data_IF_855665950340
#
_entry.id   IF_855665950340
#
_cell.length_a   1.000
_cell.length_b   1.000
_cell.length_c   1.000
_cell.angle_alpha   90.00
_cell.angle_beta   90.00
_cell.angle_gamma   90.00
#
_symmetry.space_group_name_H-M   'P 1'
#
loop_
_entity.id
_entity.type
_entity.pdbx_description
1 polymer ?
#
# COMPACT_ATOMS: atom_id res chain seq x y z
N UNK A 1 17.82 -9.64 2.30
CA UNK A 1 16.40 -9.90 2.67
C UNK A 1 15.51 -9.53 1.96
N UNK A 2 14.69 -10.22 1.04
CA UNK A 2 13.57 -10.05 0.13
C UNK A 2 12.89 -8.69 0.93
N UNK A 3 12.10 -7.69 0.61
CA UNK A 3 11.39 -7.14 0.79
C UNK A 3 9.81 -7.55 1.03
N UNK A 4 8.69 -7.26 2.07
CA UNK A 4 7.51 -8.04 2.03
C UNK A 4 6.57 -6.50 1.78
N UNK A 5 5.55 -6.69 1.06
CA UNK A 5 4.48 -5.90 1.01
C UNK A 5 3.10 -6.59 0.97
N UNK A 6 2.61 -5.59 1.99
CA UNK A 6 1.10 -6.04 2.10
C UNK A 6 0.29 -5.23 1.03
N UNK A 7 -0.73 -6.15 0.82
CA UNK A 7 -2.17 -5.33 -0.49
C UNK A 7 -3.28 -5.87 0.22
N UNK A 8 -3.86 -4.59 0.04
CA UNK A 8 -5.55 -4.70 0.56
C UNK A 8 -6.55 -4.09 -0.19
N UNK A 9 -7.06 -4.59 -0.95
CA UNK A 9 -8.10 -4.42 -1.79
C UNK A 9 -9.30 -5.57 -1.64
N UNK A 10 -10.32 -5.15 -1.89
CA UNK A 10 -11.70 -6.53 -1.70
C UNK A 10 -12.13 -6.94 -2.88
N UNK A 11 -11.27 -6.11 -4.34
CA UNK A 11 -11.46 -6.95 -5.48
C UNK A 11 -10.44 -7.99 -5.84
N UNK A 12 -10.68 -9.15 -6.01
CA UNK A 12 -9.96 -10.17 -6.52
C UNK A 12 -9.13 -10.03 -7.92
N UNK A 13 -9.43 -9.76 -8.35
CA UNK A 13 -8.71 -9.10 -9.88
C UNK A 13 -7.64 -8.13 -9.40
N UNK A 14 -7.96 -7.08 -8.78
CA UNK A 14 -6.75 -5.81 -8.42
C UNK A 14 -5.98 -6.50 -7.96
N UNK A 15 -6.36 -6.97 -6.38
CA UNK A 15 -5.56 -7.83 -5.39
C UNK A 15 -4.39 -8.60 -6.09
N UNK A 16 -5.01 -9.62 -6.89
CA UNK A 16 -4.51 -10.66 -7.56
C UNK A 16 -3.16 -9.63 -8.94
N UNK A 17 -3.81 -8.59 -9.70
CA UNK A 17 -2.68 -7.57 -10.09
C UNK A 17 -1.48 -7.18 -9.39
N UNK A 18 -1.98 -7.02 -8.55
CA UNK A 18 -0.99 -5.90 -7.68
C UNK A 18 -0.38 -7.16 -6.82
N UNK A 19 -0.78 -7.95 -6.70
CA UNK A 19 0.60 -8.93 -6.05
C UNK A 19 1.29 -9.81 -6.83
N UNK A 20 0.92 -10.02 -8.04
CA UNK A 20 1.83 -10.24 -9.34
C UNK A 20 2.86 -9.39 -9.85
N UNK A 21 2.34 -7.87 -10.26
CA UNK A 21 3.24 -7.06 -9.78
C UNK A 21 4.30 -7.22 -8.74
N UNK A 22 3.96 -6.83 -7.49
CA UNK A 22 4.68 -6.92 -6.93
C UNK A 22 5.78 -7.63 -6.28
N UNK A 23 5.08 -8.94 -6.50
CA UNK A 23 6.37 -10.42 -6.65
C UNK A 23 7.20 -10.64 -8.30
N UNK A 24 6.92 -9.77 -9.14
CA UNK A 24 7.74 -9.35 -9.94
C UNK A 24 8.89 -8.35 -9.85
N UNK A 25 8.58 -7.94 -8.47
CA UNK A 25 9.74 -6.43 -8.49
C UNK A 25 10.49 -7.29 -7.30
N UNK A 26 10.50 -8.10 -6.89
CA UNK A 26 11.42 -9.03 -5.25
C UNK A 26 10.57 -8.98 -4.52
N UNK A 27 9.49 -8.35 -4.33
CA UNK A 27 9.00 -8.37 -3.07
C UNK A 27 8.09 -9.73 -2.46
N UNK A 28 8.00 -10.30 -1.51
CA UNK A 28 7.26 -10.80 -0.85
C UNK A 28 6.18 -10.16 -0.34
N UNK A 29 4.79 -11.09 -1.05
CA UNK A 29 3.30 -10.37 -0.64
C UNK A 29 2.39 -10.72 0.22
N UNK A 30 2.15 -10.02 0.92
CA UNK A 30 0.87 -10.66 1.84
C UNK A 30 -0.13 -10.08 1.36
N UNK A 31 -1.78 -11.08 1.44
CA UNK A 31 -2.85 -9.73 0.96
C UNK A 31 -3.86 -9.90 2.15
N UNK A 32 -4.90 -9.16 2.02
CA UNK A 32 -6.15 -8.72 3.04
C UNK A 32 -7.14 -8.50 1.76
N UNK A 33 -8.72 -8.52 2.19
CA UNK A 33 -9.65 -8.24 1.80
C UNK A 33 -10.32 -7.22 2.10
N UNK A 34 -9.73 -6.77 3.52
CA UNK A 34 -10.62 -5.21 3.84
C UNK A 34 -9.38 -4.59 5.16
N UNK A 35 -9.69 -3.65 5.39
CA UNK A 35 -8.64 -3.24 7.03
C UNK A 35 -8.51 -3.82 7.74
N UNK A 36 -10.16 -4.50 8.20
CA UNK A 36 -9.91 -5.05 9.50
C UNK A 36 -9.22 -6.46 9.26
N UNK A 37 -8.83 -7.45 8.20
CA UNK A 37 -8.22 -8.67 7.78
C UNK A 37 -7.00 -7.98 7.73
N UNK A 38 -6.54 -7.00 7.21
CA UNK A 38 -5.08 -6.10 7.26
C UNK A 38 -4.21 -6.18 8.64
N UNK A 39 -5.00 -5.42 9.17
CA UNK A 39 -4.64 -5.50 10.66
C UNK A 39 -4.03 -6.87 11.17
N UNK A 40 -5.07 -7.52 11.23
CA UNK A 40 -5.07 -8.78 11.55
C UNK A 40 -3.62 -9.44 11.02
N UNK A 41 -3.26 -9.42 9.60
CA UNK A 41 -2.02 -9.83 9.29
C UNK A 41 -1.12 -8.74 9.93
N UNK A 42 -1.01 -7.55 10.31
CA UNK A 42 -0.10 -6.85 10.75
C UNK A 42 0.33 -7.08 12.33
N UNK A 43 -0.28 -8.04 12.68
CA UNK A 43 -0.26 -8.64 14.25
C UNK A 43 1.32 -9.58 14.17
N UNK A 44 1.37 -10.25 12.75
CA UNK A 44 2.45 -11.47 12.71
C UNK A 44 3.11 -10.94 11.28
N UNK A 45 3.06 -9.96 10.79
CA UNK A 45 4.06 -9.94 9.73
C UNK A 45 4.47 -8.19 9.70
N UNK A 46 5.60 -7.88 9.26
CA UNK A 46 6.23 -6.20 9.57
C UNK A 46 6.27 -5.89 7.45
N UNK A 47 5.16 -5.65 7.39
CA UNK A 47 5.97 -5.10 5.79
C UNK A 47 6.48 -4.08 5.98
N UNK A 48 7.28 -4.27 4.73
CA UNK A 48 8.19 -2.43 3.94
C UNK A 48 7.36 -1.20 3.40
N UNK A 49 6.50 -2.01 2.50
CA UNK A 49 5.38 -1.42 2.28
C UNK A 49 3.76 -1.56 2.13
N UNK A 50 2.94 -0.94 1.79
CA UNK A 50 1.61 -1.21 2.23
C UNK A 50 0.49 -0.27 0.93
N UNK A 51 0.20 -1.49 0.37
CA UNK A 51 -1.03 -0.83 -0.90
C UNK A 51 -2.31 -1.13 -0.30
N UNK A 52 -2.95 0.40 -0.30
CA UNK A 52 -4.23 0.05 -0.21
C UNK A 52 -5.62 0.69 -0.77
N UNK A 53 -6.20 -0.39 -0.81
CA UNK A 53 -7.70 0.36 -1.83
C UNK A 53 -8.69 1.46 -0.74
N UNK A 54 -9.41 2.51 -1.36
CA UNK A 54 -9.65 3.94 -0.49
C UNK A 54 -11.26 2.97 0.07
N UNK A 55 -12.09 1.97 -1.08
CA UNK A 55 -13.67 1.46 -0.80
C UNK A 55 -13.51 0.35 -0.20
N UNK A 56 -13.34 -0.03 0.82
CA UNK A 56 -13.75 -1.35 0.87
C UNK A 56 -14.91 -1.64 1.90
N UNK A 57 -15.23 -2.94 2.52
CA UNK A 57 -16.27 -3.14 3.45
C UNK A 57 -15.81 -3.17 4.64
N UNK A 58 -16.47 -2.85 5.74
CA UNK A 58 -16.00 -2.85 7.46
C UNK A 58 -15.04 -1.68 7.52
N UNK A 59 -13.65 -1.59 7.11
CA UNK A 59 -12.65 -0.49 6.91
C UNK A 59 -12.41 0.11 5.97
N UNK A 60 -12.66 1.72 5.80
CA UNK A 60 -12.33 2.07 4.44
C UNK A 60 -10.87 2.15 4.89
N UNK A 61 -10.14 2.64 3.40
CA UNK A 61 -8.82 2.43 3.06
C UNK A 61 -8.14 4.19 4.14
N UNK A 62 -9.07 4.88 4.47
CA UNK A 62 -8.83 6.41 5.33
C UNK A 62 -8.80 5.71 6.95
N UNK A 63 -9.98 5.51 7.01
CA UNK A 63 -9.91 4.58 8.45
C UNK A 63 -8.67 3.56 8.54
N UNK A 64 -8.18 2.57 7.54
CA UNK A 64 -7.18 1.81 8.10
C UNK A 64 -5.78 2.88 8.24
N UNK A 65 -5.60 3.85 7.29
CA UNK A 65 -4.39 4.46 7.50
C UNK A 65 -4.16 5.41 8.74
N UNK A 66 -4.92 5.84 9.24
CA UNK A 66 -5.51 6.38 10.39
C UNK A 66 -5.48 4.95 11.61
N UNK A 67 -5.38 4.28 11.71
CA UNK A 67 -4.99 2.98 12.41
C UNK A 67 -3.86 2.56 12.22
N UNK A 68 -2.91 2.51 11.14
CA UNK A 68 -2.01 2.35 10.59
C UNK A 68 -0.48 3.72 11.38
N UNK A 69 -1.04 4.73 11.29
CA UNK A 69 -0.66 6.06 12.17
C UNK A 69 -0.42 6.20 13.43
N UNK A 70 -1.32 5.25 14.03
CA UNK A 70 -1.71 5.78 15.26
C UNK A 70 -0.85 4.37 16.31
N UNK A 71 -0.63 3.61 15.29
CA UNK A 71 0.68 2.29 16.06
C UNK A 71 2.06 2.71 15.63
N UNK A 72 2.91 2.99 16.73
CA UNK A 72 4.16 2.81 16.37
C UNK A 72 4.93 1.81 15.57
N UNK A 73 4.59 0.94 15.16
CA UNK A 73 4.80 -0.28 14.65
C UNK A 73 4.98 -0.21 12.79
N UNK A 74 3.75 1.13 12.62
CA UNK A 74 3.21 0.41 11.38
C UNK A 74 3.39 2.17 10.68
N UNK A 75 3.77 3.03 11.56
CA UNK A 75 3.44 4.84 11.56
C UNK A 75 4.24 4.91 10.22
N UNK A 76 5.02 4.30 10.30
CA UNK A 76 6.40 4.77 9.52
C UNK A 76 6.28 4.05 8.15
N UNK A 77 5.61 2.89 8.02
CA UNK A 77 5.45 2.20 6.54
C UNK A 77 4.86 2.83 5.52
N UNK A 78 5.45 3.13 4.39
CA UNK A 78 5.37 3.45 3.27
C UNK A 78 3.54 3.33 2.27
N UNK A 79 2.66 4.11 2.70
CA UNK A 79 1.57 3.49 1.82
C UNK A 79 1.21 3.72 0.56
N UNK A 80 0.65 3.39 0.01
CA UNK A 80 0.45 3.66 -1.84
C UNK A 80 -1.37 3.57 -1.47
N UNK A 81 -1.93 4.41 -2.01
CA UNK A 81 -3.36 4.53 -2.21
C UNK A 81 -3.80 3.83 -3.64
N UNK A 82 -4.93 2.80 -4.14
CA UNK A 82 -4.89 2.64 -5.41
C UNK A 82 -6.45 2.77 -5.03
N UNK A 83 -6.89 3.55 -5.99
CA UNK A 83 -8.46 4.56 -6.01
C UNK A 83 -8.77 4.64 -7.51
N UNK A 84 -10.43 4.38 -8.22
CA UNK A 84 -10.87 4.64 -8.98
C UNK A 84 -10.58 6.34 -9.07
N UNK A 85 -10.65 6.81 -10.43
CA UNK A 85 -10.44 8.40 -10.59
C UNK A 85 -11.37 8.46 -11.19
N UNK A 86 -12.60 7.60 -11.74
CA UNK A 86 -14.29 7.40 -11.66
C UNK A 86 -14.78 8.17 -10.65
N UNK A 87 -14.66 7.18 -9.46
CA UNK A 87 -15.46 7.37 -8.14
C UNK A 87 -14.72 8.80 -7.38
N UNK A 88 -14.19 9.87 -8.27
CA UNK A 88 -14.01 11.49 -7.61
C UNK A 88 -12.78 11.43 -7.10
N UNK A 89 -12.34 12.87 -7.49
CA UNK A 89 -10.70 12.89 -6.80
C UNK A 89 -10.32 13.16 -5.34
N UNK A 90 -11.61 13.36 -4.58
CA UNK A 90 -11.85 13.12 -3.11
C UNK A 90 -11.36 12.05 -2.37
N UNK A 91 -11.36 10.73 -3.32
CA UNK A 91 -10.97 9.54 -2.73
C UNK A 91 -9.57 9.45 -2.00
N UNK A 92 -8.74 10.23 -2.61
CA UNK A 92 -6.81 9.89 -2.18
C UNK A 92 -6.77 10.77 -0.71
N UNK A 93 -5.87 10.10 -0.08
CA UNK A 93 -5.88 10.68 1.87
C UNK A 93 -4.14 10.87 1.28
N UNK A 94 -4.21 12.72 1.88
CA UNK A 94 -3.05 12.83 1.87
C UNK A 94 -1.80 12.52 3.01
N UNK A 95 -1.96 11.28 3.66
CA UNK A 95 -1.21 10.64 4.72
C UNK A 95 -0.50 9.21 3.50
N UNK A 96 -1.29 9.50 2.37
CA UNK A 96 -0.45 8.53 1.49
C UNK A 96 0.47 8.61 1.26
N UNK A 97 1.68 7.73 0.58
CA UNK A 97 3.06 8.59 0.03
C UNK A 97 2.79 9.06 -1.24
N UNK A 98 1.59 8.22 -2.32
CA UNK A 98 1.49 7.84 -3.26
C UNK A 98 0.07 7.32 -3.65
N UNK A 99 -0.61 8.42 -4.72
CA UNK A 99 -2.28 7.66 -5.22
C UNK A 99 -2.17 7.02 -6.60
N UNK A 100 -2.28 6.27 -7.02
CA UNK A 100 -1.98 5.01 -7.89
C UNK A 100 -3.81 4.97 -8.38
N UNK A 101 -4.13 5.32 -9.80
CA UNK A 101 -5.58 5.07 -10.28
C UNK A 101 -6.02 4.09 -11.59
N UNK A 102 -6.74 2.86 -10.93
CA UNK A 102 -7.05 1.74 -11.22
C UNK A 102 -7.58 2.24 -12.65
N UNK A 103 -8.14 3.22 -13.23
CA UNK A 103 -8.58 3.63 -14.47
C UNK A 103 -7.14 3.81 -15.53
N UNK A 104 -6.14 4.02 -15.00
CA UNK A 104 -5.19 4.16 -16.28
C UNK A 104 -4.02 3.69 -15.73
N UNK A 105 -2.83 3.12 -16.35
CA UNK A 105 -1.57 2.16 -16.77
C UNK A 105 -1.34 2.12 -15.26
N UNK A 106 -1.71 1.04 -14.55
CA UNK A 106 -1.36 1.11 -12.76
C UNK A 106 0.05 0.44 -13.48
N UNK A 107 0.64 0.15 -13.42
CA UNK A 107 2.30 -0.85 -13.53
C UNK A 107 2.96 0.97 -14.35
N UNK A 108 2.77 1.81 -14.77
CA UNK A 108 3.47 2.78 -14.86
C UNK A 108 3.25 3.78 -13.63
N UNK A 109 2.35 3.24 -12.69
CA UNK A 109 2.12 4.37 -11.68
C UNK A 109 2.64 3.73 -10.36
N UNK A 110 2.60 2.25 -10.82
CA UNK A 110 3.60 1.58 -9.20
C UNK A 110 4.95 1.86 -9.91
N UNK A 111 5.27 2.01 -10.75
CA UNK A 111 7.05 1.86 -11.38
C UNK A 111 7.51 3.58 -10.83
N UNK A 112 6.65 4.25 -10.48
CA UNK A 112 6.87 5.72 -10.28
C UNK A 112 6.83 5.83 -8.34
N UNK A 113 5.75 5.65 -8.36
CA UNK A 113 5.83 5.15 -6.71
C UNK A 113 6.56 4.49 -6.33
N UNK A 114 6.73 3.38 -6.83
CA UNK A 114 8.03 2.54 -5.86
C UNK A 114 9.61 3.50 -5.98
N UNK A 115 9.71 3.90 -7.05
CA UNK A 115 10.99 4.98 -7.35
C UNK A 115 10.97 5.60 -5.74
N UNK A 116 9.84 6.60 -6.13
CA UNK A 116 10.18 7.04 -4.68
C UNK A 116 10.43 6.80 -3.33
N UNK A 117 9.33 6.05 -2.92
CA UNK A 117 9.18 5.19 -2.03
C UNK A 117 10.42 4.78 -1.69
N UNK A 118 11.08 4.01 -2.22
CA UNK A 118 12.17 3.37 -2.32
C UNK A 118 14.10 3.99 -2.13
N UNK A 119 13.32 4.97 -2.84
CA UNK A 119 14.67 6.28 -3.02
C UNK A 119 15.22 6.91 -1.54
N UNK A 120 13.39 7.49 -0.87
CA UNK A 120 13.08 7.56 0.27
C UNK A 120 13.91 7.24 1.44
N UNK A 121 13.76 5.73 1.12
CA UNK A 121 14.24 4.84 1.98
C UNK A 121 15.61 4.57 2.59
N UNK A 122 16.26 4.53 0.73
CA UNK A 122 17.30 4.07 0.41
C UNK A 122 18.08 5.46 1.22
N UNK A 123 17.55 6.67 1.04
CA UNK A 123 18.03 7.68 1.82
C UNK A 123 17.95 7.80 2.72
N UNK A 124 17.07 7.81 3.73
CA UNK A 124 17.07 7.72 5.12
C UNK A 124 17.79 6.76 5.78
N UNK A 125 18.03 5.84 5.31
CA UNK A 125 19.11 4.62 5.57
C UNK A 125 20.77 4.85 5.59
N UNK A 126 20.80 5.74 4.19
CA UNK A 126 21.84 6.14 4.07
C UNK A 126 22.47 7.33 5.00
N UNK A 127 21.39 8.10 5.22
CA UNK A 127 21.79 9.29 6.02
C UNK A 127 21.35 9.11 7.54
N UNK A 128 20.96 7.85 7.78
CA UNK A 128 21.52 7.13 9.06
C UNK A 128 22.97 6.76 9.35
N UNK A 129 23.22 6.54 8.78
CA UNK A 129 24.93 6.01 8.17
C UNK A 129 25.61 7.81 8.87
#
# INVERSE_FOLDING_TARGET
>A
MPKVALVVDDSMLIRYSLCRYLEGRGFTVEAAVNGAEAIEVLSRVHPDLIVTDMRMPKMSGSEFITALKGNEKTSRIPVLVVTSKANGACEADERAEFVIYKDIDVETQMDAALEVVMEKQGRGHSAGD
#
